data_IF_511075559363
#
_entry.id   IF_511075559363
#
_cell.length_a   1.000
_cell.length_b   1.000
_cell.length_c   1.000
_cell.angle_alpha   90.00
_cell.angle_beta   90.00
_cell.angle_gamma   90.00
#
_symmetry.space_group_name_H-M   'P 1'
#
loop_
_entity.id
_entity.type
_entity.pdbx_description
1 polymer ?
#
# COMPACT_ATOMS: atom_id res chain seq x y z
N UNK A 1 -25.64 -4.73 -3.82
CA UNK A 1 -24.49 -4.52 -4.11
C UNK A 1 -23.59 -3.15 -3.32
N UNK A 2 -22.66 -3.00 -2.71
CA UNK A 2 -22.38 -1.89 -2.56
C UNK A 2 -22.56 -0.41 -3.54
N UNK A 3 -22.90 0.30 -2.99
CA UNK A 3 -22.47 1.45 -4.03
C UNK A 3 -21.50 1.91 -4.05
N UNK A 4 -21.05 2.55 -5.30
CA UNK A 4 -20.30 3.62 -5.17
C UNK A 4 -20.20 4.91 -4.07
N UNK A 5 -21.34 5.30 -4.07
CA UNK A 5 -21.87 6.22 -3.04
C UNK A 5 -21.32 6.02 -1.55
N UNK A 6 -21.66 4.86 -0.78
CA UNK A 6 -21.53 4.41 0.20
C UNK A 6 -20.38 3.89 0.74
N UNK A 7 -19.18 3.33 -0.36
CA UNK A 7 -17.70 3.52 -0.35
C UNK A 7 -16.81 4.76 -0.28
N UNK A 8 -17.59 5.89 -0.72
CA UNK A 8 -17.18 6.86 -0.85
C UNK A 8 -17.07 7.69 0.32
N UNK A 9 -18.46 7.44 0.79
CA UNK A 9 -19.14 7.87 2.13
C UNK A 9 -18.25 7.22 3.23
N UNK A 10 -17.62 6.05 3.10
CA UNK A 10 -17.07 5.32 4.54
C UNK A 10 -15.71 6.01 3.96
N UNK A 11 -14.87 6.01 2.95
CA UNK A 11 -13.56 6.66 2.53
C UNK A 11 -13.49 7.90 3.71
N UNK A 12 -13.97 8.61 3.23
CA UNK A 12 -14.66 10.21 3.97
C UNK A 12 -14.39 10.11 5.43
N UNK A 13 -15.06 8.87 6.27
CA UNK A 13 -14.90 8.80 7.44
C UNK A 13 -13.72 8.64 8.30
N UNK A 14 -12.76 8.10 6.99
CA UNK A 14 -11.39 7.05 7.51
C UNK A 14 -9.94 7.98 6.93
N UNK A 15 -10.10 9.11 6.25
CA UNK A 15 -9.25 9.48 5.63
C UNK A 15 -8.19 10.13 6.68
N UNK A 16 -8.99 10.64 7.39
CA UNK A 16 -7.90 11.05 8.30
C UNK A 16 -6.92 10.22 9.00
N UNK A 17 -7.61 9.09 9.68
CA UNK A 17 -6.82 7.85 10.11
C UNK A 17 -6.03 7.50 9.26
N UNK A 18 -5.57 7.60 7.57
CA UNK A 18 -4.94 7.22 6.33
C UNK A 18 -3.73 8.10 6.71
N UNK A 19 -4.23 9.52 7.16
CA UNK A 19 -3.16 10.68 7.34
C UNK A 19 -1.86 10.01 7.85
N UNK A 20 -1.04 10.74 7.30
CA UNK A 20 0.42 10.54 8.08
C UNK A 20 1.59 11.79 7.99
N UNK A 21 1.48 12.19 9.54
CA UNK A 21 2.55 12.85 9.68
C UNK A 21 4.01 12.74 9.18
N UNK A 22 4.75 13.94 8.99
CA UNK A 22 6.00 14.01 8.77
C UNK A 22 6.85 13.47 9.61
N UNK A 23 6.75 13.66 11.01
CA UNK A 23 7.55 12.85 12.05
C UNK A 23 6.87 11.01 12.02
N UNK A 24 6.24 10.58 11.46
CA UNK A 24 5.80 9.21 11.43
C UNK A 24 6.25 8.98 10.43
N UNK A 25 6.29 9.64 9.02
CA UNK A 25 7.24 9.01 7.56
C UNK A 25 8.60 8.95 8.13
N UNK A 26 8.96 9.97 8.69
CA UNK A 26 10.51 10.01 9.25
C UNK A 26 10.88 8.88 9.98
N UNK A 27 10.07 8.31 10.92
CA UNK A 27 9.98 7.55 11.79
C UNK A 27 10.14 5.71 11.02
N UNK A 28 9.15 6.04 9.94
CA UNK A 28 9.00 5.01 9.12
C UNK A 28 10.39 4.55 8.20
N UNK A 29 10.60 5.62 7.78
CA UNK A 29 11.60 5.51 6.81
C UNK A 29 13.21 5.20 7.65
N UNK A 30 13.52 5.63 8.79
CA UNK A 30 14.62 5.15 9.65
C UNK A 30 14.34 3.56 9.98
N UNK A 31 12.78 3.30 10.30
CA UNK A 31 12.94 1.87 10.57
C UNK A 31 13.13 0.77 9.73
N UNK A 32 12.64 1.43 8.69
CA UNK A 32 12.45 0.51 6.91
C UNK A 32 13.85 0.52 6.27
N UNK A 33 14.62 1.79 6.29
CA UNK A 33 15.67 1.97 5.68
C UNK A 33 16.89 0.44 5.51
N UNK A 34 17.32 0.21 6.30
CA UNK A 34 18.07 -1.30 6.32
C UNK A 34 17.55 -2.37 5.75
N UNK A 35 16.29 -2.93 5.67
CA UNK A 35 15.65 -4.29 5.22
C UNK A 35 14.44 -4.08 4.16
N UNK A 36 14.30 -2.81 4.17
CA UNK A 36 13.15 -2.20 2.55
C UNK A 36 12.32 -3.15 2.60
N UNK A 37 12.82 -4.04 1.50
CA UNK A 37 11.70 -5.26 0.41
C UNK A 37 12.10 -6.72 1.16
N UNK A 38 12.22 -6.52 2.13
CA UNK A 38 12.65 -7.81 3.32
C UNK A 38 12.09 -7.85 4.38
N UNK A 39 11.58 -6.22 4.54
CA UNK A 39 10.72 -6.12 6.29
C UNK A 39 9.46 -6.38 5.97
N UNK A 40 8.76 -6.39 6.92
CA UNK A 40 6.93 -7.06 6.69
C UNK A 40 6.53 -5.49 6.87
N UNK A 41 7.11 -4.90 7.89
CA UNK A 41 6.80 -3.65 8.40
C UNK A 41 6.88 -2.37 7.17
N UNK A 42 7.87 -2.72 6.00
CA UNK A 42 7.42 -1.82 4.83
C UNK A 42 6.75 -2.10 3.87
N UNK A 43 5.61 -3.37 4.04
CA UNK A 43 5.11 -3.29 3.11
C UNK A 43 4.25 -3.26 3.35
N UNK A 44 3.46 -3.36 4.91
CA UNK A 44 2.52 -2.72 6.11
C UNK A 44 1.91 -1.63 5.91
N UNK A 45 3.05 -0.86 5.94
CA UNK A 45 3.48 1.27 6.02
C UNK A 45 3.07 1.59 4.93
N UNK A 46 3.21 0.51 3.59
CA UNK A 46 2.75 1.24 1.95
C UNK A 46 1.37 0.45 1.93
N UNK A 47 0.94 -0.63 2.02
CA UNK A 47 -0.92 -1.02 2.37
C UNK A 47 -1.18 0.50 1.83
N UNK A 48 -2.15 -0.19 0.59
CA UNK A 48 -3.19 0.53 0.05
C UNK A 48 -2.36 1.96 -0.89
N UNK A 49 -1.46 2.08 -0.24
CA UNK A 49 -0.54 3.36 -1.26
C UNK A 49 -0.39 2.89 -2.49
N UNK A 50 -0.37 4.51 -3.28
CA UNK A 50 0.27 4.37 -4.67
C UNK A 50 1.86 4.87 -4.32
N UNK A 51 3.04 4.10 -4.87
CA UNK A 51 4.54 4.28 -4.75
C UNK A 51 4.87 4.52 -5.85
N UNK A 52 5.82 5.26 -6.01
CA UNK A 52 6.74 5.58 -7.27
C UNK A 52 6.42 4.62 -8.46
N UNK A 53 6.36 3.43 -7.84
CA UNK A 53 6.95 2.24 -8.93
C UNK A 53 5.81 1.89 -9.05
N UNK A 54 4.59 2.01 -8.77
CA UNK A 54 3.06 1.65 -9.33
C UNK A 54 2.32 2.37 -9.94
N UNK A 55 2.82 4.28 -9.95
CA UNK A 55 1.88 5.09 -10.50
C UNK A 55 1.91 5.05 -11.72
N UNK A 56 2.53 4.76 -12.47
CA UNK A 56 2.29 4.47 -14.09
C UNK A 56 1.61 3.64 -13.83
N UNK A 57 1.16 2.05 -13.69
CA UNK A 57 0.46 1.08 -13.80
C UNK A 57 -0.96 1.54 -13.22
N UNK A 58 -0.90 2.18 -12.07
CA UNK A 58 -2.24 2.94 -11.75
C UNK A 58 -3.10 3.80 -12.88
N UNK A 59 -2.04 4.82 -12.97
CA UNK A 59 -2.61 5.81 -13.90
C UNK A 59 -3.17 4.82 -15.49
N UNK A 60 -2.42 4.03 -15.74
CA UNK A 60 -2.91 3.51 -17.54
C UNK A 60 -4.10 2.21 -16.75
N UNK A 61 -4.53 1.75 -15.73
CA UNK A 61 -5.43 0.93 -15.74
C UNK A 61 -7.30 2.15 -15.60
N UNK A 62 -7.90 1.00 -16.43
CA UNK A 62 -9.08 1.46 -16.25
C UNK A 62 -9.92 1.55 -15.27
N UNK A 63 -10.73 2.44 -14.44
CA UNK A 63 -11.52 2.34 -13.12
C UNK A 63 -12.53 1.41 -13.31
N UNK A 64 -12.99 1.36 -14.60
CA UNK A 64 -14.09 0.49 -14.90
C UNK A 64 -13.10 -0.92 -15.23
N UNK A 65 -12.67 -1.27 -15.12
CA UNK A 65 -11.75 -2.60 -15.45
C UNK A 65 -10.04 -2.74 -14.99
N UNK A 66 -10.39 -2.58 -13.68
CA UNK A 66 -8.89 -2.48 -13.40
C UNK A 66 -7.63 -3.66 -13.48
N UNK A 67 -6.56 -3.44 -13.42
CA UNK A 67 -5.46 -4.68 -13.30
C UNK A 67 -5.73 -5.15 -12.57
N UNK A 68 -6.64 -6.73 -11.98
CA UNK A 68 -6.17 -7.55 -10.54
C UNK A 68 -4.43 -7.12 -10.42
N UNK A 69 -3.52 -7.65 -11.06
CA UNK A 69 -2.07 -7.43 -10.66
C UNK A 69 -2.11 -6.11 -10.17
N UNK A 70 -1.90 -4.68 -10.59
CA UNK A 70 -1.75 -3.68 -10.21
C UNK A 70 -2.62 -3.45 -8.29
N UNK A 71 -3.74 -4.24 -8.39
CA UNK A 71 -4.87 -3.78 -7.02
C UNK A 71 -4.05 -4.87 -5.99
N UNK A 72 -3.49 -6.28 -6.54
CA UNK A 72 -2.71 -6.65 -5.35
C UNK A 72 -1.57 -5.87 -5.32
N UNK A 73 -0.55 -5.61 -6.16
CA UNK A 73 0.24 -5.09 -5.63
C UNK A 73 0.64 -3.42 -4.92
N UNK A 74 -1.09 -2.65 -5.01
CA UNK A 74 -0.75 -1.76 -4.03
C UNK A 74 -1.46 -2.10 -3.11
N UNK A 75 -2.71 -3.50 -3.03
CA UNK A 75 -3.69 -3.40 -1.85
C UNK A 75 -3.04 -4.90 -1.23
N UNK A 76 -1.99 -5.64 -1.16
CA UNK A 76 -1.69 -6.50 -0.94
C UNK A 76 -0.11 -6.58 -1.08
N UNK A 77 0.65 -5.53 -0.83
CA UNK A 77 2.17 -5.72 -0.93
C UNK A 77 3.02 -6.74 -0.45
N UNK A 78 2.58 -7.23 0.95
CA UNK A 78 2.57 -8.09 1.59
C UNK A 78 3.31 -10.08 0.47
N UNK A 79 1.82 -9.97 -0.03
CA UNK A 79 2.31 -11.17 -0.98
C UNK A 79 3.86 -11.00 -1.49
N UNK A 80 4.32 -10.00 -1.83
CA UNK A 80 5.34 -9.81 -2.41
C UNK A 80 7.11 -9.65 -1.62
N UNK A 81 6.56 -9.52 -0.43
CA UNK A 81 8.06 -9.48 0.72
C UNK A 81 8.61 -11.58 0.47
N UNK A 82 9.79 -11.28 -0.19
CA UNK A 82 10.69 -12.53 0.17
C UNK A 82 10.62 -13.02 1.02
N UNK A 83 10.22 -14.23 1.57
CA UNK A 83 10.26 -15.04 2.69
C UNK A 83 11.45 -15.43 2.86
N UNK A 84 12.79 -14.87 3.25
CA UNK A 84 14.04 -15.00 3.54
C UNK A 84 13.59 -16.63 4.70
N UNK A 85 13.68 -17.56 4.55
CA UNK A 85 13.80 -19.02 5.51
C UNK A 85 14.63 -18.88 6.48
N UNK A 86 14.29 -18.94 7.97
CA UNK A 86 15.08 -18.99 8.75
C UNK A 86 16.38 -19.72 8.01
N UNK A 87 17.78 -19.09 8.62
CA UNK A 87 18.46 -19.87 8.22
C UNK A 87 18.55 -20.86 9.73
N UNK A 88 19.39 -22.63 8.71
CA UNK A 88 19.71 -23.34 9.78
C UNK A 88 20.55 -23.97 9.74
#
# INVERSE_FOLDING_TARGET
MLTTAHCLQHCDKIKDCANVTAEQASKLERKTRAEQSKCEEWFAAWTGRVTASQLHAVCHTAIESPSKTTVSRVCYPQKNCASTKPDQ
#
